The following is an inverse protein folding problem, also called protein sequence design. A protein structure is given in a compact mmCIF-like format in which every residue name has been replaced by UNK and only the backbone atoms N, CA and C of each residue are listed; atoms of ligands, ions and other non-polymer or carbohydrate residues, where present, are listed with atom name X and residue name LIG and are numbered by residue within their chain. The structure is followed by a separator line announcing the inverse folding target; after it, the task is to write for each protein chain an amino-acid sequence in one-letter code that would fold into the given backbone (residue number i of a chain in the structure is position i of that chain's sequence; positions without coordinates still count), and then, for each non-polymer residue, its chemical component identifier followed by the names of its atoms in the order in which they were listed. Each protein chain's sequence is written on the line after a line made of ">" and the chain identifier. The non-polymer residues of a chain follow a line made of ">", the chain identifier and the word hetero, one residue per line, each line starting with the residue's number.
data_IF_576077692803
#
_entry.id   IF_576077692803
#
_cell.length_a   1.000
_cell.length_b   1.000
_cell.length_c   1.000
_cell.angle_alpha   90.00
_cell.angle_beta   90.00
_cell.angle_gamma   90.00
#
_symmetry.space_group_name_H-M   'P 1'
#
loop_
_entity.id
_entity.type
_entity.pdbx_description
1 polymer ?
#
# COMPACT_ATOMS: atom_id res chain seq x y z
N UNK A 1 27.32 25.68 69.19
CA UNK A 1 27.81 24.23 68.18
C UNK A 1 26.92 24.41 67.13
N UNK A 2 26.86 25.01 65.74
CA UNK A 2 26.30 25.72 64.54
C UNK A 2 26.66 25.23 63.24
N UNK A 3 25.34 24.77 62.93
CA UNK A 3 25.35 24.11 61.53
C UNK A 3 25.89 24.95 60.23
N UNK A 4 26.46 23.62 59.39
CA UNK A 4 27.49 24.05 58.05
C UNK A 4 26.91 22.75 57.55
N UNK A 5 25.64 22.75 56.55
CA UNK A 5 25.29 21.80 55.63
C UNK A 5 25.93 22.53 54.42
N UNK A 6 26.93 21.38 54.20
CA UNK A 6 27.42 22.38 52.67
C UNK A 6 26.23 21.44 51.16
N UNK A 7 26.12 22.15 50.55
CA UNK A 7 25.03 21.52 49.99
C UNK A 7 26.02 21.66 48.08
N UNK A 8 26.28 20.19 47.79
CA UNK A 8 26.93 19.83 46.41
C UNK A 8 25.98 20.25 45.60
N UNK A 9 26.07 21.03 44.97
CA UNK A 9 25.50 21.50 43.33
C UNK A 9 26.45 20.85 42.09
N UNK A 10 25.72 19.67 41.86
CA UNK A 10 27.11 19.04 40.47
C UNK A 10 26.07 18.79 39.55
N UNK A 11 25.76 19.33 38.39
CA UNK A 11 25.82 19.02 37.35
C UNK A 11 25.08 18.20 36.24
N UNK A 12 23.56 17.66 36.41
CA UNK A 12 23.45 16.41 35.56
C UNK A 12 23.57 17.54 33.87
N UNK A 13 24.49 16.71 33.28
CA UNK A 13 24.78 16.94 31.98
C UNK A 13 23.28 16.25 31.17
N UNK A 14 22.43 17.07 30.66
CA UNK A 14 21.44 16.45 29.84
C UNK A 14 22.04 16.39 28.44
N UNK A 15 22.42 15.45 28.34
CA UNK A 15 22.73 14.52 26.76
C UNK A 15 21.15 14.99 25.51
N UNK A 16 21.52 16.65 24.78
CA UNK A 16 20.58 16.06 23.92
C UNK A 16 20.90 15.39 22.77
N UNK A 17 20.09 13.99 22.80
CA UNK A 17 20.45 13.65 21.80
C UNK A 17 19.37 14.23 21.14
N UNK A 18 20.17 15.16 19.95
CA UNK A 18 19.55 15.50 19.02
C UNK A 18 19.28 14.09 17.57
N UNK A 19 17.48 14.02 17.78
CA UNK A 19 17.38 13.19 16.84
C UNK A 19 17.09 13.49 15.57
N UNK A 20 18.60 13.21 15.11
CA UNK A 20 18.52 13.51 13.56
C UNK A 20 17.12 12.93 12.99
N UNK A 21 17.02 13.53 12.43
CA UNK A 21 15.28 13.63 11.34
C UNK A 21 16.18 12.62 10.08
N UNK A 22 16.40 11.59 9.96
CA UNK A 22 16.73 11.58 8.69
C UNK A 22 15.38 11.83 7.62
N UNK A 23 15.99 12.68 7.18
CA UNK A 23 14.55 13.01 6.05
C UNK A 23 15.47 12.16 5.12
N UNK A 24 14.32 11.55 4.14
CA UNK A 24 14.52 10.76 3.28
C UNK A 24 14.67 11.42 1.69
N UNK A 25 15.72 10.99 1.42
CA UNK A 25 16.34 11.69 0.17
C UNK A 25 15.89 10.85 -0.69
N UNK A 26 15.95 11.51 -2.10
CA UNK A 26 15.66 10.55 -3.24
C UNK A 26 16.60 10.71 -4.49
N UNK A 27 17.58 10.86 -4.17
CA UNK A 27 18.77 11.28 -5.41
C UNK A 27 19.79 10.20 -4.62
N UNK A 28 19.69 9.15 -3.46
CA UNK A 28 20.58 8.46 -3.78
C UNK A 28 20.94 6.85 -4.21
N UNK A 29 21.31 7.21 -5.65
CA UNK A 29 22.03 6.31 -6.70
C UNK A 29 23.09 5.11 -6.21
N UNK A 30 22.62 4.22 -5.03
CA UNK A 30 23.49 3.08 -4.47
C UNK A 30 24.12 2.85 -5.24
N UNK A 31 24.99 1.94 -5.60
CA UNK A 31 25.86 0.64 -6.51
C UNK A 31 24.69 -0.14 -6.79
N UNK A 32 23.74 -0.77 -6.38
CA UNK A 32 22.72 -1.58 -7.34
C UNK A 32 21.46 -1.23 -7.45
N UNK A 33 21.61 -0.02 -6.97
CA UNK A 33 20.07 0.78 -7.20
C UNK A 33 20.30 1.92 -8.46
N UNK A 34 18.95 0.99 -9.33
CA UNK A 34 19.13 2.27 -10.35
C UNK A 34 17.54 3.23 -10.38
N UNK A 35 17.43 4.14 -11.08
CA UNK A 35 16.39 5.01 -11.04
C UNK A 35 14.99 4.71 -11.91
N UNK A 36 13.75 4.64 -11.12
CA UNK A 36 13.07 3.80 -11.69
C UNK A 36 12.50 4.19 -13.54
N UNK A 37 12.53 5.61 -13.77
CA UNK A 37 11.87 6.15 -14.74
C UNK A 37 13.10 5.81 -15.81
N UNK A 38 14.19 5.24 -15.60
CA UNK A 38 15.21 4.76 -16.92
C UNK A 38 15.19 3.26 -17.36
N UNK A 39 13.96 2.80 -16.64
CA UNK A 39 13.97 1.46 -17.53
C UNK A 39 12.62 1.80 -17.98
N UNK A 40 12.61 1.45 -19.23
CA UNK A 40 11.16 1.36 -19.77
C UNK A 40 10.07 0.15 -19.66
N UNK A 41 10.39 -0.61 -18.97
CA UNK A 41 9.06 -1.42 -18.37
C UNK A 41 8.50 -0.65 -17.23
N UNK A 42 9.07 0.01 -16.80
CA UNK A 42 8.23 0.90 -15.57
C UNK A 42 7.84 2.67 -16.18
N UNK A 43 8.14 3.14 -17.13
CA UNK A 43 7.89 4.42 -17.63
C UNK A 43 6.57 4.31 -17.58
N UNK A 44 5.80 3.57 -18.53
CA UNK A 44 4.24 3.73 -18.87
C UNK A 44 3.74 4.03 -17.51
N UNK A 45 3.53 3.18 -16.05
CA UNK A 45 3.14 3.55 -15.19
C UNK A 45 3.61 4.44 -14.18
N UNK A 46 4.56 5.01 -14.50
CA UNK A 46 5.20 6.06 -13.67
C UNK A 46 4.56 7.32 -14.56
N UNK A 47 4.85 7.90 -15.40
CA UNK A 47 3.94 8.85 -16.50
C UNK A 47 2.67 8.64 -16.02
N UNK A 48 1.86 7.87 -15.29
CA UNK A 48 0.30 7.76 -14.98
C UNK A 48 0.72 8.03 -13.50
N UNK A 49 1.55 8.11 -13.11
CA UNK A 49 1.06 7.72 -11.01
C UNK A 49 2.07 9.03 -10.36
N UNK A 50 1.92 9.21 -9.28
CA UNK A 50 2.57 10.13 -8.13
C UNK A 50 3.06 9.02 -7.14
N UNK A 51 4.31 9.01 -6.85
CA UNK A 51 4.19 8.43 -5.21
C UNK A 51 3.98 8.71 -3.81
N UNK A 52 3.57 8.01 -3.30
CA UNK A 52 3.02 8.45 -2.05
C UNK A 52 3.76 7.46 -0.72
N UNK A 53 4.65 7.97 -0.35
CA UNK A 53 5.52 7.53 0.68
C UNK A 53 5.74 7.65 1.95
N UNK A 54 5.99 6.76 2.73
CA UNK A 54 5.69 7.60 4.58
C UNK A 54 7.18 7.56 4.89
N UNK A 55 7.51 8.82 5.85
CA UNK A 55 8.27 8.45 6.34
C UNK A 55 8.29 7.66 7.79
N UNK A 56 9.60 6.56 7.97
CA UNK A 56 9.27 5.75 8.90
C UNK A 56 9.52 6.42 9.91
N UNK A 57 10.53 7.59 10.70
CA UNK A 57 10.15 8.49 11.65
C UNK A 57 9.03 9.00 12.02
N UNK A 58 8.42 9.47 11.09
CA UNK A 58 7.23 10.59 11.41
C UNK A 58 6.01 9.09 12.24
N UNK A 59 5.08 10.58 12.36
CA UNK A 59 3.67 9.76 13.03
C UNK A 59 3.10 8.27 12.43
N UNK A 60 2.50 7.92 12.94
CA UNK A 60 1.71 6.58 11.85
C UNK A 60 0.47 7.45 11.46
N UNK A 61 0.89 6.65 10.03
CA UNK A 61 -0.40 6.65 9.26
C UNK A 61 0.32 8.44 8.11
N UNK A 62 1.58 8.58 8.80
CA UNK A 62 1.57 9.55 7.26
C UNK A 62 2.45 9.39 6.27
N UNK A 63 2.12 10.34 5.32
CA UNK A 63 2.22 10.32 3.66
C UNK A 63 2.86 11.62 3.20
N UNK A 64 3.98 11.78 2.28
CA UNK A 64 4.82 12.54 1.99
C UNK A 64 4.31 12.04 0.12
N UNK A 65 4.43 13.09 -0.33
CA UNK A 65 3.78 12.91 -1.94
C UNK A 65 4.80 13.60 -3.03
N UNK A 66 5.58 12.48 -3.78
CA UNK A 66 6.68 12.59 -4.70
C UNK A 66 6.18 12.55 -5.94
N UNK A 67 6.95 13.13 -7.34
CA UNK A 67 6.14 13.22 -8.84
C UNK A 67 4.95 13.29 -8.63
N UNK A 68 4.38 14.51 -8.24
CA UNK A 68 2.71 14.74 -8.32
C UNK A 68 2.59 15.34 -9.50
N UNK A 69 3.47 15.56 -10.16
CA UNK A 69 3.30 15.91 -12.06
C UNK A 69 3.83 14.45 -12.67
N UNK A 70 4.05 13.40 -12.03
CA UNK A 70 4.47 12.48 -12.95
C UNK A 70 5.97 12.18 -13.54
N UNK A 71 6.83 13.15 -12.50
CA UNK A 71 8.01 12.93 -12.94
C UNK A 71 8.86 12.55 -12.17
N UNK A 72 9.72 11.64 -12.47
CA UNK A 72 9.94 10.59 -12.01
C UNK A 72 11.59 10.79 -11.93
N UNK A 73 12.16 11.86 -12.64
CA UNK A 73 13.40 12.03 -13.33
C UNK A 73 14.14 12.08 -11.65
N UNK A 74 15.30 10.89 -11.72
CA UNK A 74 16.05 10.97 -10.37
C UNK A 74 15.79 10.44 -9.61
N UNK A 75 14.64 10.09 -8.87
CA UNK A 75 13.82 9.82 -8.03
C UNK A 75 14.00 8.39 -7.66
N UNK A 76 15.02 8.07 -6.82
CA UNK A 76 15.54 6.98 -6.52
C UNK A 76 15.81 7.21 -4.80
N UNK A 77 15.97 5.93 -4.11
CA UNK A 77 16.68 5.88 -2.62
C UNK A 77 16.62 4.31 -2.22
N UNK A 78 16.95 3.66 -0.98
CA UNK A 78 17.24 2.87 -0.41
C UNK A 78 15.35 1.82 -0.03
N UNK A 79 15.00 2.69 -0.21
CA UNK A 79 13.46 2.08 -0.05
C UNK A 79 12.90 2.43 -1.23
N UNK A 80 12.79 2.67 -2.46
CA UNK A 80 11.95 2.78 -4.20
C UNK A 80 12.85 3.16 -5.10
N UNK A 81 13.37 1.93 -5.83
CA UNK A 81 14.42 1.92 -6.60
C UNK A 81 14.14 0.64 -7.75
N UNK A 82 14.58 0.28 -9.20
CA UNK A 82 14.79 -0.61 -9.52
C UNK A 82 16.18 -1.22 -9.19
N UNK A 83 16.48 -2.68 -8.62
CA UNK A 83 17.36 -3.14 -8.72
C UNK A 83 18.04 -3.47 -9.84
N UNK A 84 19.75 -3.08 -10.00
CA UNK A 84 20.28 -3.69 -10.87
C UNK A 84 20.39 -4.49 -11.64
N UNK A 85 20.18 -5.73 -10.44
CA UNK A 85 20.54 -7.11 -11.25
C UNK A 85 19.60 -7.68 -11.74
N UNK A 86 18.25 -7.43 -11.12
CA UNK A 86 17.50 -8.24 -11.73
C UNK A 86 16.33 -7.49 -12.33
N UNK A 87 16.62 -6.40 -12.62
CA UNK A 87 15.73 -5.26 -12.44
C UNK A 87 14.02 -5.27 -12.08
N UNK A 88 13.99 -5.70 -11.27
CA UNK A 88 12.71 -5.70 -10.53
C UNK A 88 12.40 -4.15 -9.78
N UNK A 89 11.43 -4.07 -9.77
CA UNK A 89 10.93 -2.37 -9.50
C UNK A 89 10.56 -2.80 -7.50
N UNK A 90 11.53 -2.11 -6.76
CA UNK A 90 11.67 -2.51 -5.46
C UNK A 90 10.83 -1.41 -4.61
N UNK A 91 10.07 -1.78 -3.73
CA UNK A 91 9.38 -1.10 -2.74
C UNK A 91 9.60 -1.60 -1.15
N UNK A 92 10.35 -0.72 -0.56
CA UNK A 92 10.13 -0.80 1.37
C UNK A 92 9.36 0.17 1.91
N UNK A 93 9.00 -0.36 3.27
CA UNK A 93 8.57 0.16 3.89
C UNK A 93 8.75 -0.18 5.90
N UNK A 94 9.54 0.50 6.42
CA UNK A 94 9.25 0.44 7.72
C UNK A 94 8.37 0.62 8.20
N UNK A 95 7.67 0.28 9.34
CA UNK A 95 6.46 0.51 10.38
C UNK A 95 5.19 0.38 9.96
N UNK A 96 4.13 0.26 10.95
CA UNK A 96 3.12 0.24 11.27
C UNK A 96 2.10 1.12 10.89
N UNK A 97 1.35 0.93 9.73
CA UNK A 97 0.02 1.64 8.87
C UNK A 97 1.17 2.66 7.69
N UNK A 98 1.97 2.45 7.68
CA UNK A 98 3.06 3.38 6.91
C UNK A 98 3.60 2.58 5.22
N UNK A 99 3.79 3.41 4.46
CA UNK A 99 3.50 2.72 2.87
C UNK A 99 4.39 3.44 1.87
N UNK A 100 4.63 2.83 1.03
CA UNK A 100 5.34 3.00 -0.05
C UNK A 100 4.66 2.42 -1.46
N UNK A 101 4.05 3.71 -1.87
CA UNK A 101 2.82 3.13 -2.82
C UNK A 101 3.28 4.03 -4.12
N UNK A 102 3.08 3.33 -5.26
CA UNK A 102 2.16 4.34 -6.63
C UNK A 102 1.09 4.37 -6.49
N UNK A 103 0.38 5.51 -6.85
CA UNK A 103 -1.11 5.96 -6.69
C UNK A 103 -1.02 6.81 -8.30
N UNK A 104 -1.91 5.74 -9.27
CA UNK A 104 -2.65 6.13 -10.45
C UNK A 104 -2.90 7.28 -10.36
N UNK A 105 -3.03 8.42 -11.20
CA UNK A 105 -3.78 9.75 -11.28
C UNK A 105 -5.06 9.37 -11.42
N UNK A 106 -5.57 9.03 -12.33
CA UNK A 106 -6.64 8.47 -12.90
C UNK A 106 -7.90 7.93 -11.68
N UNK A 107 -9.21 9.31 -11.55
CA UNK A 107 -9.87 8.82 -10.76
C UNK A 107 -10.88 8.18 -11.74
N UNK A 108 -10.91 7.28 -11.76
CA UNK A 108 -12.07 6.40 -12.93
C UNK A 108 -13.66 5.86 -12.37
N UNK A 109 -14.71 5.83 -13.30
CA UNK A 109 -15.48 5.11 -12.49
C UNK A 109 -15.94 4.19 -13.32
N UNK A 110 -16.12 3.09 -12.23
CA UNK A 110 -16.37 1.99 -12.09
C UNK A 110 -17.70 0.58 -13.01
N UNK A 111 -18.45 1.54 -13.12
CA UNK A 111 -19.63 1.11 -13.58
C UNK A 111 -19.89 1.90 -15.20
N UNK A 112 -19.19 2.51 -15.61
CA UNK A 112 -18.73 2.33 -17.25
C UNK A 112 -19.23 1.24 -18.03
N UNK A 113 -20.05 1.04 -19.14
CA UNK A 113 -20.02 -0.07 -19.19
C UNK A 113 -18.53 0.28 -20.49
N UNK A 114 -18.38 -1.50 -21.44
CA UNK A 114 -17.64 -1.04 -22.37
C UNK A 114 -16.35 -0.42 -21.73
N UNK A 115 -15.68 0.49 -20.67
CA UNK A 115 -14.65 0.89 -20.42
C UNK A 115 -14.29 -0.20 -19.14
N UNK A 116 -12.71 -0.58 -19.24
CA UNK A 116 -11.64 -1.96 -18.07
C UNK A 116 -11.06 -1.08 -17.77
N UNK A 117 -10.67 -0.94 -16.76
CA UNK A 117 -9.29 -0.54 -15.73
C UNK A 117 -8.61 -1.52 -15.61
N UNK A 118 -6.84 -1.43 -16.05
CA UNK A 118 -6.41 -2.88 -15.75
C UNK A 118 -4.98 -2.41 -14.62
N UNK A 119 -4.81 -3.11 -13.47
CA UNK A 119 -3.49 -3.06 -12.92
C UNK A 119 -2.79 -4.68 -13.38
N UNK A 120 -1.81 -4.65 -14.05
CA UNK A 120 -1.39 -5.60 -13.84
C UNK A 120 0.18 -5.95 -13.07
N UNK A 121 0.30 -6.54 -12.04
CA UNK A 121 1.94 -7.12 -11.35
C UNK A 121 2.41 -8.42 -11.49
N UNK A 122 3.79 -8.45 -11.52
CA UNK A 122 4.29 -10.06 -10.87
C UNK A 122 4.81 -9.41 -9.80
N UNK A 123 4.59 -10.05 -9.04
CA UNK A 123 5.30 -9.55 -7.52
C UNK A 123 5.65 -11.00 -6.35
N UNK A 124 6.73 -10.71 -6.29
CA UNK A 124 7.70 -11.51 -5.27
C UNK A 124 7.79 -10.60 -4.01
N UNK A 125 7.18 -11.14 -2.85
CA UNK A 125 7.27 -10.79 -1.09
C UNK A 125 8.69 -11.08 -1.17
N UNK A 126 9.70 -10.34 -0.66
CA UNK A 126 10.76 -10.27 0.11
C UNK A 126 11.09 -11.00 1.76
N UNK A 127 10.96 -12.31 1.59
CA UNK A 127 10.83 -12.91 3.89
C UNK A 127 9.53 -12.08 4.40
N UNK A 128 8.30 -12.45 4.15
CA UNK A 128 7.44 -11.14 4.70
C UNK A 128 7.09 -12.17 6.46
N UNK A 129 7.56 -13.13 6.10
CA UNK A 129 7.18 -14.38 7.53
C UNK A 129 8.56 -13.47 8.56
N UNK A 130 9.82 -13.38 7.88
CA UNK A 130 10.60 -12.22 9.02
C UNK A 130 10.46 -11.02 8.77
N UNK A 131 9.86 -10.37 8.20
CA UNK A 131 8.86 -8.84 8.61
C UNK A 131 8.43 -8.51 9.37
N UNK A 132 7.53 -9.86 9.71
CA UNK A 132 6.12 -10.05 10.66
C UNK A 132 7.01 -10.37 12.21
N UNK A 133 8.07 -11.23 12.39
CA UNK A 133 8.62 -12.29 13.14
C UNK A 133 8.38 -11.72 14.89
N UNK A 134 8.15 -9.98 14.65
CA UNK A 134 8.56 -9.33 16.38
C UNK A 134 6.81 -8.51 16.27
N UNK A 135 6.21 -8.54 15.13
CA UNK A 135 4.93 -7.99 15.24
C UNK A 135 3.61 -8.31 16.10
N UNK A 136 3.13 -7.44 16.66
CA UNK A 136 1.92 -7.35 17.65
C UNK A 136 0.74 -7.14 17.41
N UNK A 137 0.43 -7.11 16.05
CA UNK A 137 -0.90 -6.91 15.57
C UNK A 137 -1.84 -8.13 15.04
N UNK A 138 -2.87 -7.66 14.95
CA UNK A 138 -3.60 -9.08 14.77
C UNK A 138 -4.19 -9.17 13.73
N UNK A 139 -3.47 -7.80 13.23
CA UNK A 139 -3.75 -8.37 11.22
C UNK A 139 -2.69 -8.80 10.44
N UNK A 140 -1.27 -8.55 10.95
CA UNK A 140 -0.18 -9.64 10.06
C UNK A 140 -0.10 -9.57 8.82
N UNK A 141 -1.00 -8.01 7.91
CA UNK A 141 -0.74 -8.44 6.03
C UNK A 141 0.30 -7.41 6.04
N UNK A 142 0.82 -7.57 4.59
CA UNK A 142 1.05 -6.44 3.63
C UNK A 142 0.26 -6.59 2.44
N UNK A 143 -0.08 -5.30 2.49
CA UNK A 143 -1.04 -4.48 0.85
C UNK A 143 0.10 -4.66 -0.19
N UNK A 144 -0.30 -5.03 -1.32
CA UNK A 144 0.70 -5.02 -2.04
C UNK A 144 0.01 -4.06 -3.49
N UNK A 145 -1.61 -4.62 -3.62
CA UNK A 145 -2.16 -4.20 -4.28
C UNK A 145 -3.40 -3.12 -3.94
N UNK A 146 -3.95 -2.34 -4.81
CA UNK A 146 -5.32 -1.49 -4.17
C UNK A 146 -6.07 -1.24 -5.10
N UNK A 147 -7.28 -1.18 -4.90
CA UNK A 147 -8.40 0.05 -5.38
C UNK A 147 -8.77 0.32 -4.17
N UNK A 148 -8.90 1.99 -4.24
CA UNK A 148 -9.29 3.01 -3.43
C UNK A 148 -10.25 3.85 -4.04
N UNK A 149 -11.02 4.54 -3.13
CA UNK A 149 -11.76 5.59 -4.08
C UNK A 149 -11.62 6.74 -3.57
N UNK A 150 -11.71 7.59 -4.24
CA UNK A 150 -11.42 9.10 -3.82
C UNK A 150 -12.51 10.41 -3.83
N UNK A 151 -13.61 9.41 -3.98
CA UNK A 151 -15.20 9.76 -3.38
C UNK A 151 -16.13 10.13 -4.58
N UNK A 152 -17.26 11.17 -4.06
CA UNK A 152 -18.35 11.03 -5.61
C UNK A 152 -17.97 12.36 -6.50
N UNK A 153 -16.68 12.79 -6.12
CA UNK A 153 -16.36 13.49 -7.27
C UNK A 153 -14.54 13.85 -7.27
N UNK A 154 -13.72 14.39 -7.81
CA UNK A 154 -12.31 14.30 -8.13
C UNK A 154 -11.61 15.07 -7.14
N UNK A 155 -11.93 16.30 -6.07
CA UNK A 155 -11.72 16.75 -5.35
C UNK A 155 -11.91 15.74 -4.31
N UNK A 156 -12.69 14.69 -4.02
CA UNK A 156 -12.43 13.62 -2.64
C UNK A 156 -13.69 13.89 -2.19
N UNK A 157 -15.22 14.75 -2.49
CA UNK A 157 -15.75 15.21 -1.89
C UNK A 157 -16.68 13.29 -1.21
N UNK A 158 -16.87 12.83 -0.29
CA UNK A 158 -17.26 11.70 0.71
C UNK A 158 -16.72 11.25 -0.04
N UNK A 159 -15.73 10.90 -0.05
CA UNK A 159 -14.57 9.84 0.50
C UNK A 159 -14.87 9.01 1.68
N UNK A 160 -14.59 7.62 1.37
CA UNK A 160 -14.92 6.30 1.79
C UNK A 160 -13.83 6.26 2.39
N UNK A 161 -13.27 6.09 3.71
CA UNK A 161 -11.85 5.91 4.06
C UNK A 161 -11.50 4.43 4.13
N UNK A 162 -11.97 3.42 3.17
CA UNK A 162 -12.13 2.16 3.21
C UNK A 162 -12.04 1.83 1.56
N UNK A 163 -10.81 1.21 1.00
CA UNK A 163 -10.42 0.91 0.18
C UNK A 163 -11.20 -0.04 -0.72
N UNK A 164 -11.76 -0.21 -1.98
CA UNK A 164 -12.50 -1.01 -2.50
C UNK A 164 -12.10 -2.45 -2.37
N UNK A 165 -10.31 -2.55 -2.37
CA UNK A 165 -9.77 -3.32 -2.86
C UNK A 165 -8.18 -3.47 -2.29
N UNK A 166 -7.96 -4.46 -1.66
CA UNK A 166 -6.24 -4.85 -1.22
C UNK A 166 -6.30 -6.10 -0.97
N UNK A 167 -5.21 -6.51 -2.42
CA UNK A 167 -4.30 -7.71 -2.18
C UNK A 167 -3.45 -7.77 -1.68
N UNK A 168 -3.40 -8.80 -0.74
CA UNK A 168 -2.64 -8.64 0.64
C UNK A 168 -2.09 -9.73 0.60
N UNK A 169 -0.69 -10.33 0.95
CA UNK A 169 -0.02 -11.40 2.12
C UNK A 169 -0.52 -11.25 2.96
N UNK A 170 -0.81 -12.48 3.92
CA UNK A 170 -1.10 -12.41 5.18
C UNK A 170 -0.60 -13.24 5.66
N UNK A 171 0.01 -13.64 6.81
CA UNK A 171 0.69 -14.47 7.82
C UNK A 171 0.18 -15.99 7.93
N UNK A 172 -1.12 -15.73 8.39
CA UNK A 172 -2.16 -16.43 8.46
C UNK A 172 -1.79 -18.18 9.69
N UNK A 173 -2.46 -19.02 9.21
CA UNK A 173 -1.66 -20.28 10.31
C UNK A 173 -2.54 -21.37 9.49
N UNK A 174 -2.43 -22.36 10.04
CA UNK A 174 -2.83 -23.61 9.27
C UNK A 174 -2.23 -23.68 7.29
N UNK A 175 -3.54 -24.53 6.67
CA UNK A 175 -3.46 -24.18 5.40
C UNK A 175 -3.53 -23.32 4.78
N UNK A 176 -4.23 -22.15 5.70
CA UNK A 176 -4.27 -20.14 4.86
C UNK A 176 -2.54 -19.93 5.09
N UNK A 177 -1.69 -20.18 5.53
CA UNK A 177 -0.43 -19.81 5.79
C UNK A 177 0.48 -19.04 5.11
N UNK A 178 0.74 -18.04 4.87
CA UNK A 178 1.37 -16.97 3.81
C UNK A 178 0.25 -17.16 2.47
N UNK A 179 -0.80 -17.15 2.42
CA UNK A 179 -1.45 -17.27 1.10
C UNK A 179 -2.19 -15.63 0.79
N UNK A 180 -1.84 -15.16 -0.22
CA UNK A 180 -2.54 -13.69 -1.17
C UNK A 180 -3.92 -13.86 -0.50
N UNK A 181 -4.54 -12.56 -0.64
CA UNK A 181 -6.25 -12.83 0.19
C UNK A 181 -6.33 -11.66 -1.16
N UNK A 182 -7.70 -11.25 -1.81
CA UNK A 182 -8.24 -10.59 -2.18
C UNK A 182 -9.41 -10.18 -0.77
N UNK A 183 -9.67 -8.52 -0.30
CA UNK A 183 -10.15 -8.45 0.65
C UNK A 183 -11.05 -7.29 0.13
N UNK A 184 -12.02 -7.43 -0.44
CA UNK A 184 -12.97 -6.94 -1.13
C UNK A 184 -14.07 -5.64 0.04
N UNK A 185 -14.37 -4.98 -0.22
CA UNK A 185 -15.02 -4.07 0.82
C UNK A 185 -16.45 -4.50 0.16
N UNK A 186 -17.07 -4.65 0.70
CA UNK A 186 -18.97 -5.20 0.09
C UNK A 186 -20.07 -4.52 0.64
N UNK A 187 -19.84 -3.16 0.43
CA UNK A 187 -21.10 -2.01 0.82
C UNK A 187 -19.95 -1.00 0.59
N UNK A 188 -20.86 0.45 0.46
CA UNK A 188 -20.14 1.57 0.24
C UNK A 188 -20.60 2.33 1.57
N UNK A 189 -20.37 1.68 2.85
CA UNK A 189 -20.81 2.49 4.14
C UNK A 189 -19.51 2.88 4.72
N UNK A 190 -19.19 4.26 5.72
CA UNK A 190 -18.48 4.64 5.99
C UNK A 190 -18.27 3.86 7.58
N UNK A 191 -17.38 2.94 8.12
CA UNK A 191 -17.58 1.70 9.12
C UNK A 191 -16.14 2.54 10.34
N UNK A 192 -15.32 3.24 10.09
CA UNK A 192 -14.99 3.90 10.94
C UNK A 192 -14.55 5.64 10.78
N UNK A 193 -13.81 5.83 12.15
CA UNK A 193 -13.83 7.43 12.21
C UNK A 193 -15.08 8.14 12.50
N UNK A 194 -14.72 9.66 12.80
CA UNK A 194 -15.90 10.23 13.08
C UNK A 194 -17.20 10.40 11.95
N UNK A 195 -16.75 10.32 10.76
CA UNK A 195 -17.60 10.47 9.80
C UNK A 195 -18.66 9.04 9.92
N UNK A 196 -18.32 7.93 10.50
CA UNK A 196 -18.80 6.51 10.51
C UNK A 196 -19.54 6.54 12.15
N UNK A 197 -19.59 7.22 12.53
CA UNK A 197 -20.14 6.95 13.54
C UNK A 197 -21.52 6.72 14.04
N UNK A 198 -22.25 6.89 12.65
CA UNK A 198 -23.67 6.19 12.63
C UNK A 198 -23.68 4.44 12.16
N UNK A 199 -22.95 4.20 11.69
CA UNK A 199 -23.15 3.30 11.07
C UNK A 199 -21.83 1.79 12.18
N UNK A 200 -20.76 2.39 12.71
CA UNK A 200 -19.90 1.97 13.64
C UNK A 200 -20.52 0.58 14.59
N UNK A 201 -20.74 -0.13 14.98
CA UNK A 201 -20.89 -1.03 15.28
C UNK A 201 -23.23 -2.04 15.00
N UNK A 202 -23.49 -1.35 13.79
CA UNK A 202 -24.30 -1.81 13.01
C UNK A 202 -23.95 -3.59 12.23
N UNK A 203 -24.67 -3.89 12.37
CA UNK A 203 -24.37 -5.51 11.41
C UNK A 203 -23.49 -5.23 10.25
N UNK A 204 -23.43 -4.20 9.06
CA UNK A 204 -23.23 -3.88 7.87
C UNK A 204 -22.03 -3.60 8.05
N UNK A 205 -21.45 -3.19 9.44
CA UNK A 205 -19.78 -2.96 9.29
C UNK A 205 -19.06 -3.38 10.62
N UNK A 206 -19.59 -4.76 11.29
CA UNK A 206 -18.95 -6.28 11.53
C UNK A 206 -18.05 -6.06 10.38
N UNK A 207 -16.77 -6.85 10.51
CA UNK A 207 -15.53 -7.28 9.48
C UNK A 207 -16.28 -7.76 8.50
N UNK A 208 -16.83 -9.28 9.02
CA UNK A 208 -17.38 -10.30 8.17
C UNK A 208 -18.74 -9.93 7.05
N UNK A 209 -19.55 -8.83 7.37
CA UNK A 209 -20.08 -8.34 6.38
C UNK A 209 -20.24 -7.17 5.89
N UNK A 210 -18.83 -6.46 6.23
CA UNK A 210 -18.23 -5.16 5.84
C UNK A 210 -17.30 -5.58 4.95
N UNK A 211 -17.04 -6.75 5.29
CA UNK A 211 -15.58 -7.60 3.49
C UNK A 211 -16.15 -8.67 3.48
N UNK A 212 -15.62 -9.44 2.35
CA UNK A 212 -15.87 -10.47 1.22
C UNK A 212 -14.30 -10.41 1.13
N UNK A 213 -13.76 -12.12 1.36
CA UNK A 213 -12.18 -11.78 1.65
C UNK A 213 -12.68 -13.71 0.41
N UNK A 214 -11.47 -13.42 -0.49
CA UNK A 214 -11.09 -14.79 -1.57
C UNK A 214 -9.56 -14.93 -1.40
N UNK A 215 -9.71 -16.24 -1.11
CA UNK A 215 -8.34 -16.45 -1.24
C UNK A 215 -7.54 -16.66 -2.47
N UNK A 216 -6.94 -15.99 -2.65
CA UNK A 216 -5.93 -16.13 -3.99
C UNK A 216 -4.82 -17.39 -4.39
N UNK A 217 -4.39 -18.25 -2.92
CA UNK A 217 -3.76 -19.32 -3.10
C UNK A 217 -2.51 -18.85 -2.52
N UNK A 218 -1.70 -19.86 -2.08
CA UNK A 218 -0.52 -20.18 -1.34
C UNK A 218 0.81 -18.61 -2.07
N UNK A 219 1.22 -17.96 -1.56
CA UNK A 219 2.23 -17.31 -2.04
C UNK A 219 3.91 -18.43 -2.92
N UNK A 220 4.03 -19.01 -4.03
CA UNK A 220 5.04 -19.61 -4.04
C UNK A 220 6.22 -18.76 -4.01
N UNK A 221 7.52 -19.97 -4.19
CA UNK A 221 8.92 -19.04 -4.66
C UNK A 221 9.09 -17.99 -5.70
N UNK A 222 9.33 -17.30 -5.60
CA UNK A 222 9.03 -16.59 -6.75
C UNK A 222 8.00 -15.32 -6.80
N UNK A 223 7.88 -14.52 -8.23
CA UNK A 223 6.74 -13.95 -8.55
C UNK A 223 5.34 -14.78 -8.69
N UNK A 224 4.83 -14.42 -8.29
CA UNK A 224 3.25 -14.42 -8.99
C UNK A 224 2.33 -13.06 -9.41
N UNK A 225 1.77 -13.65 -10.81
CA UNK A 225 1.12 -12.69 -11.52
C UNK A 225 -0.33 -11.98 -11.33
N UNK A 226 -0.70 -10.99 -11.18
CA UNK A 226 -2.44 -10.60 -10.44
C UNK A 226 -2.24 -9.16 -11.71
N UNK A 227 -3.71 -9.58 -12.15
CA UNK A 227 -4.35 -8.30 -13.09
C UNK A 227 -6.00 -8.52 -12.46
N UNK A 228 -5.54 -7.35 -11.76
CA UNK A 228 -7.05 -6.38 -11.74
C UNK A 228 -7.25 -5.40 -12.69
N UNK A 229 -8.79 -6.38 -12.77
CA UNK A 229 -9.85 -5.43 -13.78
C UNK A 229 -11.11 -4.62 -12.89
N UNK A 230 -11.23 -3.26 -13.35
CA UNK A 230 -11.90 -2.93 -12.82
C UNK A 230 -12.90 -2.44 -13.91
N UNK A 231 -14.23 -2.36 -13.61
CA UNK A 231 -15.51 -1.62 -15.60
C UNK A 231 -16.68 -2.35 -14.92
N UNK A 232 -17.33 -1.92 -15.68
CA UNK A 232 -18.73 -2.63 -16.06
C UNK A 232 -19.34 -3.21 -14.67
N UNK A 233 -19.36 -2.19 -13.46
CA UNK A 233 -19.68 -2.92 -12.15
C UNK A 233 -18.99 -3.27 -11.94
N UNK A 234 -18.17 -4.77 -11.95
CA UNK A 234 -17.45 -5.76 -11.75
C UNK A 234 -15.72 -5.56 -11.22
N UNK A 235 -15.47 -6.32 -10.63
CA UNK A 235 -14.01 -6.45 -10.02
C UNK A 235 -13.53 -7.75 -10.06
N UNK A 236 -12.92 -8.04 -11.37
CA UNK A 236 -12.18 -8.95 -11.44
C UNK A 236 -10.31 -9.29 -10.84
N UNK A 237 -10.20 -10.46 -10.34
CA UNK A 237 -8.48 -10.19 -10.18
C UNK A 237 -8.53 -12.00 -10.88
N UNK A 238 -7.44 -11.32 -11.25
CA UNK A 238 -6.84 -12.88 -12.24
C UNK A 238 -5.47 -13.09 -11.16
N UNK A 239 -5.02 -14.46 -10.95
CA UNK A 239 -3.59 -14.91 -10.60
C UNK A 239 -3.34 -15.64 -11.51
N UNK A 240 -2.19 -15.64 -11.77
CA UNK A 240 -1.30 -16.77 -12.75
C UNK A 240 -2.35 -16.97 -13.99
N UNK A 241 -2.84 -15.67 -14.53
CA UNK A 241 -3.98 -16.24 -16.02
C UNK A 241 -5.18 -16.84 -15.55
N UNK A 242 -5.45 -17.21 -13.99
CA UNK A 242 -6.90 -17.91 -13.49
C UNK A 242 -7.39 -16.82 -13.23
N UNK A 243 -9.06 -17.06 -13.48
CA UNK A 243 -9.63 -15.87 -13.02
C UNK A 243 -9.91 -16.78 -11.58
N UNK A 244 -9.68 -15.69 -10.27
CA UNK A 244 -10.05 -16.46 -8.43
C UNK A 244 -11.27 -15.18 -8.13
N UNK A 245 -11.40 -14.05 -8.87
CA UNK A 245 -12.32 -13.25 -8.20
C UNK A 245 -12.90 -12.91 -9.38
N UNK A 246 -14.25 -12.71 -9.01
CA UNK A 246 -15.58 -12.30 -10.17
C UNK A 246 -16.66 -11.87 -8.80
N UNK A 247 -16.47 -10.16 -8.94
CA UNK A 247 -17.53 -9.68 -7.86
C UNK A 247 -18.35 -8.60 -8.47
N UNK A 248 -19.36 -8.18 -8.02
CA UNK A 248 -20.37 -7.59 -8.84
C UNK A 248 -19.98 -6.13 -7.51
N UNK A 249 -19.49 -4.88 -8.23
CA UNK A 249 -19.16 -3.86 -7.51
C UNK A 249 -20.47 -2.71 -7.54
N UNK A 250 -21.79 -2.94 -7.93
CA UNK A 250 -22.41 -2.13 -8.54
C UNK A 250 -23.11 -0.92 -7.09
N UNK A 251 -22.94 -1.54 -6.20
CA UNK A 251 -23.03 -0.84 -4.87
C UNK A 251 -21.96 0.38 -4.91
N UNK A 252 -20.94 0.45 -5.95
CA UNK A 252 -19.69 1.51 -5.27
C UNK A 252 -19.63 2.20 -6.99
N UNK A 253 -21.03 2.20 -7.54
CA UNK A 253 -20.90 2.74 -9.27
C UNK A 253 -20.81 4.33 -8.72
N UNK A 254 -21.46 4.85 -7.70
CA UNK A 254 -20.85 6.54 -7.31
C UNK A 254 -20.04 7.01 -7.14
N UNK A 255 -19.03 6.00 -6.50
CA UNK A 255 -17.68 6.25 -5.93
C UNK A 255 -15.97 6.15 -7.25
N UNK A 256 -15.46 7.50 -7.77
CA UNK A 256 -14.49 7.98 -8.53
C UNK A 256 -13.29 6.71 -7.81
N UNK A 257 -13.02 5.99 -8.45
CA UNK A 257 -11.61 4.85 -7.85
C UNK A 257 -10.38 4.89 -8.68
N UNK A 258 -9.09 4.66 -7.81
CA UNK A 258 -8.47 4.77 -8.29
C UNK A 258 -7.01 3.54 -8.10
N UNK A 259 -6.31 3.09 -8.63
CA UNK A 259 -5.00 2.50 -8.72
C UNK A 259 -4.11 2.55 -7.39
N UNK A 260 -3.47 1.25 -6.52
CA UNK A 260 -1.72 1.75 -6.27
C UNK A 260 -1.19 0.55 -5.98
N UNK A 261 0.03 0.74 -6.09
CA UNK A 261 1.37 -0.24 -6.09
C UNK A 261 1.94 -0.16 -5.62
N UNK A 262 2.82 -1.39 -4.71
CA UNK A 262 4.05 -1.35 -3.75
C UNK A 262 3.78 -1.84 -2.65
N UNK A 263 4.35 -1.44 -1.24
CA UNK A 263 3.66 -1.69 -0.41
C UNK A 263 3.11 -0.93 1.10
N UNK A 264 1.83 -1.65 1.26
CA UNK A 264 1.62 -0.58 2.58
C UNK A 264 1.04 -1.69 4.12
N UNK A 265 1.88 -1.42 4.65
CA UNK A 265 2.26 -2.55 6.33
C UNK A 265 0.79 -2.43 7.15
N UNK A 266 0.28 -3.80 7.68
CA UNK A 266 -0.51 -3.68 8.66
C UNK A 266 -0.29 -4.56 10.40
N UNK A 267 1.41 -4.44 10.11
CA UNK A 267 2.35 -5.26 11.18
C UNK A 267 2.98 -4.36 11.79
N UNK A 268 3.57 -4.39 12.90
CA UNK A 268 4.07 -3.63 13.76
C UNK A 268 5.89 -4.31 13.90
N UNK A 269 6.35 -3.59 14.15
CA UNK A 269 7.98 -3.49 14.02
C UNK A 269 8.97 -4.65 13.18
N UNK A 270 8.44 -4.12 11.78
CA UNK A 270 9.45 -4.95 11.30
C UNK A 270 9.33 -3.94 9.55
N UNK A 271 10.18 -4.16 8.49
CA UNK A 271 10.28 -4.04 7.69
C UNK A 271 9.52 -4.74 6.12
N UNK A 272 8.67 -4.32 5.29
CA UNK A 272 8.56 -5.28 4.10
C UNK A 272 9.21 -4.82 2.93
N UNK A 273 9.57 -5.46 1.91
CA UNK A 273 10.20 -5.18 0.91
C UNK A 273 9.09 -6.37 -0.45
N UNK A 274 9.09 -5.96 -1.50
CA UNK A 274 8.30 -6.40 -2.57
C UNK A 274 8.67 -6.00 -3.89
N UNK A 275 9.10 -6.96 -5.01
CA UNK A 275 9.82 -6.87 -5.91
C UNK A 275 8.45 -6.96 -7.31
N UNK A 276 8.42 -5.82 -8.12
CA UNK A 276 8.13 -6.15 -8.56
C UNK A 276 8.55 -6.42 -10.13
N UNK A 277 8.76 -7.41 -11.10
CA UNK A 277 9.11 -7.90 -12.15
C UNK A 277 8.15 -7.05 -13.56
N UNK A 278 7.30 -6.86 -13.05
CA UNK A 278 5.79 -5.97 -13.99
C UNK A 278 5.46 -5.74 -12.95
N UNK A 279 5.22 -4.37 -13.26
CA UNK A 279 3.71 -3.44 -13.11
C UNK A 279 3.41 -3.00 -14.38
N UNK A 280 2.33 -2.67 -14.66
CA UNK A 280 1.41 -1.85 -15.62
C UNK A 280 0.03 -1.46 -15.54
N UNK A 281 -0.19 0.09 -15.83
CA UNK A 281 -1.50 0.73 -15.77
C UNK A 281 -2.24 0.29 -17.52
N UNK A 282 -3.11 -0.10 -17.85
CA UNK A 282 -4.42 0.09 -19.52
C UNK A 282 -5.36 0.51 -19.04
N UNK A 283 -5.61 1.09 -19.77
CA UNK A 283 -7.51 1.25 -20.17
C UNK A 283 -7.80 0.53 -21.33
N UNK A 284 -8.53 -0.34 -21.53
CA UNK A 284 -9.22 -1.38 -22.22
C UNK A 284 -10.97 -0.13 -22.46
N UNK A 285 -11.07 -0.34 -23.81
CA UNK A 285 -12.52 0.10 -24.27
C UNK A 285 -12.97 -1.29 -25.61
N UNK A 286 -13.80 -1.61 -24.77
CA UNK A 286 -14.84 -3.14 -25.79
C UNK A 286 -16.04 -2.51 -26.61
#
# INVERSE_FOLDING_TARGET
>A
MTLRKTKILGLATTLLLSSQAFAITFDDVGDNRGIPADYAQYRPILSESELQISDPAGKKGNKLYIATNTDFSGVVNEVFYVDKDSEAFVFKMTGDHKRNELRVHKNFNTSLPHTFYHLNASIEPVNPEASMKDSTSKQNEITYLQVHNKGVTVDGKDNIPHPLLRVVWREGAGETAGHYWAVVKDNALICKGKKGKENIGKPACKSENAYKQYDLGKAKAGATDFNIIVGNSTLIVNVDGKQKVNHNIEYWSHLLSYFKAGVYNQFTDGESEARFYQLEYQVEHK
#
